data_IF_491927673243
#
_entry.id   IF_491927673243
#
_cell.length_a   1.000
_cell.length_b   1.000
_cell.length_c   1.000
_cell.angle_alpha   90.00
_cell.angle_beta   90.00
_cell.angle_gamma   90.00
#
_symmetry.space_group_name_H-M   'P 1'
#
loop_
_entity.id
_entity.type
_entity.pdbx_description
1 polymer ?
#
# COMPACT_ATOMS: atom_id res chain seq x y z
N UNK A 1 2.19 -2.53 2.61
CA UNK A 1 3.46 -1.68 3.85
C UNK A 1 3.96 -0.77 3.35
N UNK A 2 4.21 -0.46 2.01
CA UNK A 2 5.59 0.53 1.44
C UNK A 2 4.86 1.47 0.87
N UNK A 3 3.15 1.24 0.78
CA UNK A 3 2.54 2.45 0.01
C UNK A 3 3.06 3.68 0.14
N UNK A 4 2.90 4.09 1.50
CA UNK A 4 3.72 5.91 1.92
C UNK A 4 4.88 6.40 1.23
N UNK A 5 5.92 5.05 0.66
CA UNK A 5 7.15 5.46 0.49
C UNK A 5 7.46 6.14 -0.82
N UNK A 6 6.09 5.26 -1.61
CA UNK A 6 6.19 5.62 -2.92
C UNK A 6 5.22 7.14 -2.79
N UNK A 7 3.75 6.96 -2.43
CA UNK A 7 2.49 8.05 -2.71
C UNK A 7 3.61 9.65 -2.36
N UNK A 8 3.80 9.37 -1.20
CA UNK A 8 3.88 10.58 -0.19
C UNK A 8 4.95 11.42 -0.86
N UNK A 9 5.98 11.02 -1.63
CA UNK A 9 7.02 11.64 -1.95
C UNK A 9 6.57 12.20 -3.13
N UNK A 10 6.43 11.29 -4.67
CA UNK A 10 5.90 11.79 -5.66
C UNK A 10 4.28 13.02 -5.80
N UNK A 11 3.79 12.51 -4.52
CA UNK A 11 2.52 13.75 -4.39
C UNK A 11 3.08 14.84 -3.59
N UNK A 12 3.37 14.80 -2.49
CA UNK A 12 4.26 16.10 -1.88
C UNK A 12 5.59 16.60 -2.88
N UNK A 13 6.23 15.93 -3.75
CA UNK A 13 6.94 16.29 -4.26
C UNK A 13 6.45 17.29 -5.78
N UNK A 14 5.66 16.76 -6.21
CA UNK A 14 4.73 17.67 -7.24
C UNK A 14 3.65 18.82 -6.93
N UNK A 15 3.38 18.86 -5.45
CA UNK A 15 3.06 20.03 -5.03
C UNK A 15 4.13 20.94 -4.77
N UNK A 16 5.33 20.73 -4.34
CA UNK A 16 6.65 21.70 -4.13
C UNK A 16 6.83 22.24 -5.38
N UNK A 17 7.31 21.85 -6.41
CA UNK A 17 7.31 22.28 -7.82
C UNK A 17 6.78 22.45 -8.80
N UNK A 18 5.52 22.74 -8.14
CA UNK A 18 3.82 23.50 -8.85
C UNK A 18 3.72 22.91 -10.49
N UNK A 19 3.56 21.06 -10.07
CA UNK A 19 2.66 20.35 -10.27
C UNK A 19 1.57 20.11 -10.44
N UNK A 20 0.53 21.24 -10.36
CA UNK A 20 -0.37 21.29 -10.31
C UNK A 20 -1.37 19.74 -11.09
N UNK A 21 -1.16 19.23 -11.75
CA UNK A 21 -1.85 18.20 -12.86
C UNK A 21 -1.69 16.59 -11.68
N UNK A 22 -0.17 16.40 -11.02
CA UNK A 22 -0.02 15.48 -10.62
C UNK A 22 -0.55 15.60 -8.75
N UNK A 23 -0.72 16.62 -8.30
CA UNK A 23 -1.31 16.69 -7.10
C UNK A 23 -2.32 17.02 -7.30
N UNK A 24 -3.42 17.25 -8.01
CA UNK A 24 -4.80 17.12 -8.08
C UNK A 24 -4.82 15.89 -8.64
N UNK A 25 -4.17 14.51 -9.08
CA UNK A 25 -4.45 13.65 -9.45
C UNK A 25 -4.52 12.68 -7.69
N UNK A 26 -3.13 13.22 -7.09
CA UNK A 26 -2.87 12.42 -5.34
C UNK A 26 -3.87 12.79 -4.85
N UNK A 27 -5.02 14.17 -4.52
CA UNK A 27 -5.68 14.16 -3.85
C UNK A 27 -7.28 13.53 -4.27
N UNK A 28 -7.58 13.06 -5.61
CA UNK A 28 -8.71 12.63 -6.18
C UNK A 28 -8.40 10.93 -5.70
N UNK A 29 -7.45 10.44 -5.84
CA UNK A 29 -6.72 9.36 -5.23
C UNK A 29 -6.61 8.60 -3.87
N UNK A 30 -6.77 9.51 -3.03
CA UNK A 30 -6.26 9.55 -1.31
C UNK A 30 -7.81 8.53 -1.02
N UNK A 31 -8.91 8.66 -1.41
CA UNK A 31 -10.07 7.50 -0.97
C UNK A 31 -9.70 6.66 -1.71
N UNK A 32 -9.38 6.29 -2.45
CA UNK A 32 -9.35 4.71 -3.05
C UNK A 32 -8.13 4.12 -2.29
N UNK A 33 -6.86 4.59 -2.22
CA UNK A 33 -6.05 3.91 -1.58
C UNK A 33 -6.49 4.12 -0.16
N UNK A 34 -7.03 5.06 0.57
CA UNK A 34 -7.58 4.58 1.98
C UNK A 34 -8.08 3.09 1.85
N UNK A 35 -8.76 2.38 1.25
CA UNK A 35 -9.92 1.50 0.84
C UNK A 35 -8.64 0.08 0.42
N UNK A 36 -7.85 0.23 -0.44
CA UNK A 36 -6.65 -0.91 -0.97
C UNK A 36 -6.05 -1.09 0.56
N UNK A 37 -5.57 0.22 1.23
CA UNK A 37 -4.81 -0.43 2.63
C UNK A 37 -5.55 -0.79 3.45
N UNK A 38 -6.98 -0.37 4.08
CA UNK A 38 -7.78 -1.35 4.41
C UNK A 38 -7.83 -3.21 3.92
N UNK A 39 -7.99 -2.79 2.47
CA UNK A 39 -8.42 -4.33 1.95
C UNK A 39 -6.76 -5.15 2.45
N UNK A 40 -5.67 -4.62 2.07
CA UNK A 40 -4.35 -5.25 2.39
C UNK A 40 -4.18 -5.77 3.43
N UNK A 41 -4.19 -5.15 4.75
CA UNK A 41 -4.41 -5.35 6.37
C UNK A 41 -5.54 -6.52 6.54
N UNK A 42 -6.53 -6.48 5.98
CA UNK A 42 -7.59 -7.32 6.50
C UNK A 42 -7.40 -8.76 5.35
N UNK A 43 -7.52 -8.59 4.04
CA UNK A 43 -6.33 -9.81 3.55
C UNK A 43 -5.54 -10.79 4.05
N UNK A 44 -4.13 -10.23 4.38
CA UNK A 44 -3.74 -10.81 5.82
C UNK A 44 -4.09 -11.24 7.01
N UNK A 45 -4.53 -10.67 7.07
CA UNK A 45 -5.17 -11.28 8.48
C UNK A 45 -6.41 -12.45 8.69
N UNK A 46 -7.19 -12.27 7.49
CA UNK A 46 -8.24 -13.22 7.49
C UNK A 46 -7.08 -14.72 6.85
N UNK A 47 -6.25 -14.55 5.81
CA UNK A 47 -5.72 -15.56 5.36
C UNK A 47 -4.86 -16.62 6.45
N UNK A 48 -4.22 -15.56 7.59
CA UNK A 48 -3.84 -16.05 9.11
C UNK A 48 -4.82 -16.65 9.95
N UNK A 49 -5.56 -16.32 9.80
CA UNK A 49 -6.81 -16.74 10.87
C UNK A 49 -7.79 -18.25 10.11
N UNK A 50 -7.44 -18.46 8.97
CA UNK A 50 -8.07 -19.40 8.33
C UNK A 50 -7.52 -20.98 8.44
N UNK A 51 -6.53 -21.00 8.53
CA UNK A 51 -5.57 -21.99 9.28
C UNK A 51 -3.88 -21.99 8.88
N UNK A 52 -3.60 -22.56 10.69
CA UNK A 52 -2.16 -22.36 11.09
C UNK A 52 -1.24 -23.05 9.76
N UNK A 53 -1.56 -23.54 9.06
CA UNK A 53 -0.91 -23.81 7.72
C UNK A 53 -0.40 -22.85 6.51
N UNK A 54 -1.31 -21.96 6.93
CA UNK A 54 -1.15 -20.31 5.94
C UNK A 54 0.08 -19.34 6.33
N UNK A 55 0.08 -19.75 7.81
CA UNK A 55 0.96 -18.89 8.46
C UNK A 55 2.54 -19.06 7.64
N UNK A 56 3.40 -19.98 7.71
CA UNK A 56 4.82 -20.17 6.85
C UNK A 56 4.60 -19.84 5.12
N UNK A 57 3.22 -20.01 4.45
CA UNK A 57 3.15 -19.81 3.00
C UNK A 57 3.12 -18.13 3.61
N UNK A 58 2.68 -17.29 4.08
CA UNK A 58 2.24 -15.77 4.15
C UNK A 58 3.59 -15.16 4.52
N UNK A 59 4.27 -16.05 5.59
CA UNK A 59 5.89 -15.42 5.67
C UNK A 59 6.75 -15.66 4.55
N UNK A 60 6.47 -16.48 4.18
CA UNK A 60 7.43 -16.72 2.95
C UNK A 60 7.34 -15.51 1.55
N UNK A 61 5.95 -15.40 1.41
CA UNK A 61 5.56 -14.41 0.36
C UNK A 61 5.75 -12.86 1.25
N UNK A 62 5.66 -12.57 2.37
CA UNK A 62 5.91 -11.56 2.77
C UNK A 62 7.55 -11.02 2.65
N UNK A 63 8.25 -12.18 3.03
CA UNK A 63 10.16 -11.92 2.69
C UNK A 63 10.82 -12.09 1.35
N UNK A 64 9.73 -12.57 1.00
CA UNK A 64 9.88 -12.32 -1.40
C UNK A 64 9.10 -10.69 -1.28
N UNK A 65 8.48 -10.18 -1.24
CA UNK A 65 7.61 -8.91 -1.67
C UNK A 65 8.09 -7.76 -1.05
N UNK A 66 8.72 -7.96 0.02
CA UNK A 66 9.41 -6.99 0.73
C UNK A 66 10.71 -6.99 0.07
N UNK A 67 11.33 -7.80 -0.40
CA UNK A 67 13.05 -7.37 -0.62
C UNK A 67 12.67 -7.00 -2.38
N UNK A 68 11.52 -6.93 -2.89
CA UNK A 68 10.97 -6.73 -4.39
C UNK A 68 10.69 -5.32 -4.74
#
# INVERSE_FOLDING_TARGET
VLTNLLSVPLMSGAAHNGDISTVTFGFSAQSDESRHMTLGIECIKFMLEQDPANVPIVQRGSDKWFWR
#
